data_IF_460574823798
#
_entry.id   IF_460574823798
#
_cell.length_a   1.000
_cell.length_b   1.000
_cell.length_c   1.000
_cell.angle_alpha   90.00
_cell.angle_beta   90.00
_cell.angle_gamma   90.00
#
_symmetry.space_group_name_H-M   'P 1'
#
loop_
_entity.id
_entity.type
_entity.pdbx_description
1 polymer ?
#
# COMPACT_ATOMS: atom_id res chain seq x y z
N UNK A 1 -69.94 -27.40 21.08
CA UNK A 1 -69.90 -25.98 21.77
C UNK A 1 -69.11 -26.40 22.52
N UNK A 2 -67.64 -25.79 22.79
CA UNK A 2 -66.69 -25.49 24.14
C UNK A 2 -65.65 -24.71 23.87
N UNK A 3 -65.61 -23.55 24.39
CA UNK A 3 -64.88 -22.65 25.11
C UNK A 3 -63.36 -22.40 24.46
N UNK A 4 -63.20 -21.55 23.78
CA UNK A 4 -62.05 -20.22 23.33
C UNK A 4 -61.04 -20.41 25.16
N UNK A 5 -59.91 -20.59 25.01
CA UNK A 5 -58.78 -19.60 25.52
C UNK A 5 -58.03 -19.26 24.96
N UNK A 6 -58.02 -18.06 24.75
CA UNK A 6 -56.67 -16.94 24.31
C UNK A 6 -55.74 -16.85 25.44
N UNK A 7 -54.31 -17.04 25.19
CA UNK A 7 -53.56 -16.67 26.19
C UNK A 7 -52.18 -15.82 25.15
N UNK A 8 -52.21 -14.78 24.91
CA UNK A 8 -50.82 -13.70 24.50
C UNK A 8 -49.84 -14.37 25.07
N UNK A 9 -48.68 -14.48 24.36
CA UNK A 9 -47.39 -14.52 24.78
C UNK A 9 -46.48 -13.97 24.08
N UNK A 10 -45.44 -12.66 24.32
CA UNK A 10 -44.95 -11.79 23.41
C UNK A 10 -44.06 -11.84 22.99
N UNK A 11 -43.62 -10.98 21.92
CA UNK A 11 -42.74 -10.91 20.88
C UNK A 11 -41.12 -11.02 21.17
N UNK A 12 -40.26 -12.10 20.93
CA UNK A 12 -39.21 -11.97 21.56
C UNK A 12 -38.31 -11.48 20.72
N UNK A 13 -37.58 -10.49 20.09
CA UNK A 13 -36.59 -10.47 19.13
C UNK A 13 -35.55 -10.68 19.82
N UNK A 14 -34.75 -11.61 19.34
CA UNK A 14 -33.39 -11.63 19.93
C UNK A 14 -32.21 -11.05 19.07
N UNK A 15 -31.76 -10.22 19.66
CA UNK A 15 -31.01 -9.08 18.57
C UNK A 15 -29.75 -9.93 19.18
N UNK A 16 -28.97 -10.34 17.53
CA UNK A 16 -27.69 -11.00 17.63
C UNK A 16 -26.85 -10.32 17.64
N UNK A 17 -25.95 -9.50 18.81
CA UNK A 17 -25.30 -8.76 18.13
C UNK A 17 -23.70 -9.82 18.24
N UNK A 18 -23.55 -9.24 16.83
CA UNK A 18 -22.48 -10.20 16.40
C UNK A 18 -21.50 -9.31 16.99
N UNK A 19 -20.26 -10.13 17.36
CA UNK A 19 -18.91 -9.49 17.34
C UNK A 19 -17.48 -9.07 16.42
N UNK A 20 -18.28 -7.46 16.05
CA UNK A 20 -17.26 -7.59 15.27
C UNK A 20 -16.03 -8.11 15.63
N UNK A 21 -15.19 -8.84 15.00
CA UNK A 21 -13.79 -9.21 14.96
C UNK A 21 -12.78 -8.02 14.32
N UNK A 22 -12.53 -6.96 14.61
CA UNK A 22 -11.77 -5.96 14.18
C UNK A 22 -10.50 -7.42 13.95
N UNK A 23 -10.02 -7.60 12.20
CA UNK A 23 -9.16 -8.12 12.00
C UNK A 23 -7.86 -7.40 11.68
N UNK A 24 -7.26 -6.99 12.76
CA UNK A 24 -5.71 -6.22 12.65
C UNK A 24 -5.31 -6.91 11.35
N UNK A 25 -5.00 -6.19 10.32
CA UNK A 25 -3.91 -6.35 9.10
C UNK A 25 -2.87 -7.01 9.93
N UNK A 26 -2.25 -7.91 9.77
CA UNK A 26 -0.79 -8.36 10.05
C UNK A 26 0.37 -7.19 9.50
N UNK A 27 0.13 -6.01 9.52
CA UNK A 27 0.49 -4.85 9.05
C UNK A 27 2.37 -5.61 8.74
N UNK A 28 3.04 -6.24 9.05
CA UNK A 28 4.41 -7.00 8.88
C UNK A 28 3.89 -7.82 7.19
N UNK A 29 2.94 -8.57 7.30
CA UNK A 29 2.71 -9.04 5.79
C UNK A 29 2.20 -7.94 4.62
N UNK A 30 1.53 -7.02 5.34
CA UNK A 30 1.04 -5.90 4.50
C UNK A 30 2.30 -5.09 3.82
N UNK A 31 3.38 -4.29 4.59
CA UNK A 31 4.39 -4.09 4.41
C UNK A 31 5.38 -4.80 3.37
N UNK A 32 5.50 -6.02 3.41
CA UNK A 32 6.04 -7.22 2.87
C UNK A 32 5.73 -6.70 1.46
N UNK A 33 4.13 -7.16 1.24
CA UNK A 33 3.47 -6.75 0.13
C UNK A 33 3.50 -5.75 -0.75
N UNK A 34 3.46 -4.58 -0.39
CA UNK A 34 3.43 -3.72 -0.67
C UNK A 34 5.29 -2.95 -1.17
N UNK A 35 6.07 -3.57 -0.26
CA UNK A 35 7.36 -3.61 -0.91
C UNK A 35 7.76 -4.49 -1.66
N UNK A 36 7.06 -5.53 -2.09
CA UNK A 36 7.36 -6.74 -3.03
C UNK A 36 6.39 -5.88 -4.14
N UNK A 37 5.65 -5.27 -4.48
CA UNK A 37 5.28 -4.67 -5.36
C UNK A 37 5.68 -3.04 -6.26
N UNK A 38 6.07 -2.50 -4.72
CA UNK A 38 7.24 -1.07 -5.23
C UNK A 38 8.30 -1.74 -5.73
N UNK A 39 8.66 -2.74 -5.06
CA UNK A 39 10.48 -2.96 -5.71
C UNK A 39 10.24 -3.82 -7.46
N UNK A 40 9.05 -4.69 -7.70
CA UNK A 40 8.75 -4.78 -9.30
C UNK A 40 8.47 -3.60 -10.04
N UNK A 41 7.70 -2.47 -9.40
CA UNK A 41 7.73 -1.62 -10.40
C UNK A 41 8.87 -0.74 -10.55
N UNK A 42 10.17 -0.58 -9.70
CA UNK A 42 11.03 -0.03 -9.78
C UNK A 42 11.72 -1.06 -10.80
N UNK A 43 11.90 -2.50 -10.49
CA UNK A 43 12.48 -3.55 -11.69
C UNK A 43 11.78 -2.74 -13.08
N UNK A 44 10.85 -2.31 -13.25
CA UNK A 44 10.06 -2.02 -14.53
C UNK A 44 10.77 -0.90 -14.76
N UNK A 45 11.12 0.09 -13.92
CA UNK A 45 11.39 1.49 -14.56
C UNK A 45 12.66 1.26 -14.64
N UNK A 46 13.98 0.83 -14.32
CA UNK A 46 14.97 0.09 -14.40
C UNK A 46 15.17 -0.49 -15.86
N UNK A 47 14.02 -1.10 -16.40
CA UNK A 47 13.73 -1.69 -17.91
C UNK A 47 12.83 -1.28 -18.62
N UNK A 48 12.71 0.24 -18.45
CA UNK A 48 11.82 0.86 -18.97
C UNK A 48 12.80 1.22 -20.49
N UNK A 49 11.80 1.30 -21.73
CA UNK A 49 12.39 1.92 -23.01
C UNK A 49 12.38 2.90 -23.48
N UNK A 50 11.40 4.32 -22.58
CA UNK A 50 11.94 5.49 -22.76
C UNK A 50 11.71 6.11 -21.14
N UNK A 51 12.02 7.56 -21.37
CA UNK A 51 11.50 7.98 -20.01
C UNK A 51 10.22 8.47 -19.20
N UNK A 52 9.51 8.40 -20.19
CA UNK A 52 7.81 8.67 -19.64
C UNK A 52 7.83 7.45 -19.03
N UNK A 53 7.75 5.87 -19.87
CA UNK A 53 7.74 4.94 -18.79
C UNK A 53 8.35 4.61 -17.65
N UNK A 54 9.74 4.99 -17.73
CA UNK A 54 10.21 5.06 -16.45
C UNK A 54 9.95 5.62 -15.06
N UNK A 55 9.68 6.85 -16.00
CA UNK A 55 8.85 7.95 -14.48
C UNK A 55 7.39 7.31 -14.16
N UNK A 56 6.75 6.96 -15.20
CA UNK A 56 5.19 6.17 -14.35
C UNK A 56 5.65 5.10 -13.63
N UNK A 57 6.40 4.30 -14.04
CA UNK A 57 6.78 3.19 -12.98
C UNK A 57 7.64 3.21 -11.50
N UNK A 58 8.33 4.92 -11.57
CA UNK A 58 8.39 5.31 -10.18
C UNK A 58 7.70 5.64 -9.67
N UNK A 59 6.70 6.53 -10.48
CA UNK A 59 5.56 7.24 -9.44
C UNK A 59 4.63 5.82 -8.73
N UNK A 60 4.35 5.24 -9.41
CA UNK A 60 4.15 3.78 -9.17
C UNK A 60 4.37 3.18 -7.40
N UNK A 61 6.00 3.36 -7.69
CA UNK A 61 6.72 3.37 -6.23
C UNK A 61 6.63 4.25 -5.24
N UNK A 62 6.42 5.42 -5.69
CA UNK A 62 5.89 6.51 -4.73
C UNK A 62 5.01 6.24 -3.90
N UNK A 63 3.85 5.93 -5.02
CA UNK A 63 2.51 5.56 -4.41
C UNK A 63 2.21 4.65 -3.52
N UNK A 64 2.99 3.51 -3.97
CA UNK A 64 2.72 2.21 -3.34
C UNK A 64 3.55 2.71 -1.44
N UNK A 65 4.45 3.42 -1.64
CA UNK A 65 5.57 3.58 -0.17
C UNK A 65 4.60 4.56 0.88
N UNK A 66 4.06 5.59 -0.01
CA UNK A 66 3.61 6.61 0.96
C UNK A 66 1.75 6.09 1.00
N UNK A 67 1.08 5.53 0.26
CA UNK A 67 -0.23 5.55 0.17
C UNK A 67 -1.11 6.66 -0.12
N UNK A 68 -2.54 6.24 -0.71
CA UNK A 68 -3.09 7.74 -0.79
C UNK A 68 -3.75 8.96 0.19
N UNK A 69 -2.91 8.52 1.27
CA UNK A 69 -2.99 10.15 2.65
C UNK A 69 -1.28 10.35 2.45
N UNK A 70 -0.11 9.81 1.88
CA UNK A 70 0.80 10.12 1.65
C UNK A 70 1.12 11.79 0.98
N UNK A 71 1.51 12.45 1.05
CA UNK A 71 2.02 13.87 0.69
C UNK A 71 2.24 13.96 -0.77
N UNK A 72 3.48 12.79 -1.06
CA UNK A 72 3.91 12.78 -2.47
C UNK A 72 3.14 11.65 -3.23
N UNK A 73 1.82 11.42 -2.59
CA UNK A 73 1.28 10.66 -3.34
C UNK A 73 0.70 11.51 -4.79
N UNK A 74 0.76 10.45 -5.88
CA UNK A 74 0.11 11.30 -7.37
C UNK A 74 -1.01 10.44 -7.61
N UNK A 75 -2.55 11.53 -7.48
CA UNK A 75 -3.24 10.65 -7.68
C UNK A 75 -3.93 10.61 -9.18
N UNK A 76 -3.32 11.01 -10.00
CA UNK A 76 -2.81 10.90 -11.65
C UNK A 76 -1.98 9.90 -12.41
N UNK A 77 -1.77 8.97 -11.27
CA UNK A 77 -0.97 7.92 -11.47
C UNK A 77 -1.36 6.71 -10.55
N UNK A 78 -1.37 5.11 -11.27
CA UNK A 78 -1.96 4.27 -10.55
C UNK A 78 -1.62 4.17 -9.31
N UNK A 79 -2.35 3.50 -8.22
CA UNK A 79 -1.78 2.92 -7.29
C UNK A 79 -1.97 1.33 -7.08
N UNK A 80 -0.84 0.58 -7.41
CA UNK A 80 -0.79 -0.57 -7.68
C UNK A 80 -1.03 -1.67 -6.50
N UNK A 81 -0.52 -0.55 -5.23
CA UNK A 81 -0.79 -0.97 -4.14
C UNK A 81 -1.81 -1.32 -3.15
N UNK A 82 -3.18 -0.62 -3.87
CA UNK A 82 -4.50 -0.03 -3.32
C UNK A 82 -5.13 -1.20 -2.68
N UNK A 83 -5.23 -1.17 -1.08
CA UNK A 83 -5.81 -2.42 -0.61
C UNK A 83 -5.31 -3.43 -0.15
N UNK A 84 -3.57 -3.18 -0.14
CA UNK A 84 -2.65 -3.87 0.17
C UNK A 84 -2.62 -3.61 1.99
N UNK A 85 -2.97 -1.61 2.08
CA UNK A 85 -2.12 -1.28 3.45
C UNK A 85 -2.51 -0.01 3.00
N UNK A 86 -1.95 1.27 4.08
CA UNK A 86 -2.07 2.09 4.05
C UNK A 86 -1.20 3.22 3.64
N UNK A 87 -0.19 2.91 3.10
CA UNK A 87 1.33 2.91 2.22
C UNK A 87 2.47 2.12 3.17
N UNK A 88 3.48 1.62 2.55
CA UNK A 88 4.30 0.91 3.55
C UNK A 88 5.23 1.26 4.36
N UNK A 89 5.82 2.81 4.19
CA UNK A 89 6.31 3.69 5.46
C UNK A 89 5.22 4.02 6.55
N UNK A 90 4.03 4.14 6.27
CA UNK A 90 2.68 4.09 7.25
C UNK A 90 2.45 3.02 7.77
N UNK A 91 2.55 1.57 7.23
CA UNK A 91 1.94 0.05 8.06
C UNK A 91 3.69 -0.17 8.76
N UNK A 92 4.37 0.34 8.14
CA UNK A 92 6.12 0.13 8.88
C UNK A 92 5.99 0.58 10.08
N UNK A 93 5.24 1.32 10.37
CA UNK A 93 5.37 2.52 11.66
C UNK A 93 5.68 1.65 13.03
N UNK A 94 6.79 2.07 13.52
CA UNK A 94 7.50 1.50 14.79
C UNK A 94 8.31 0.63 14.60
N UNK A 95 8.51 0.16 13.28
CA UNK A 95 10.12 -0.47 12.72
C UNK A 95 10.96 0.55 12.17
N UNK A 96 11.68 1.26 13.67
CA UNK A 96 12.75 2.38 12.62
C UNK A 96 13.68 1.47 11.39
N UNK A 97 14.16 0.35 11.34
CA UNK A 97 14.98 0.11 10.44
C UNK A 97 14.02 -0.25 9.41
N UNK A 98 13.33 -0.13 9.05
CA UNK A 98 11.78 -0.26 7.70
C UNK A 98 11.86 0.84 7.30
N UNK A 99 11.10 1.76 8.21
CA UNK A 99 10.93 3.42 8.09
C UNK A 99 12.04 3.94 7.50
N UNK A 100 13.24 4.05 7.68
CA UNK A 100 14.00 4.78 7.52
C UNK A 100 14.78 4.11 5.89
N UNK A 101 14.78 2.99 5.73
CA UNK A 101 15.15 2.09 4.07
C UNK A 101 13.54 2.70 3.83
N UNK A 102 12.90 2.93 3.74
CA UNK A 102 11.60 3.39 2.95
C UNK A 102 11.32 4.51 2.44
N UNK A 103 11.76 5.21 3.50
CA UNK A 103 12.08 6.92 3.40
C UNK A 103 13.57 7.23 2.40
N UNK A 104 14.39 6.04 2.35
CA UNK A 104 15.56 6.17 1.28
C UNK A 104 15.17 5.98 0.26
N UNK A 105 14.33 4.81 -0.12
CA UNK A 105 13.64 4.61 -1.11
C UNK A 105 12.75 5.31 -1.99
N UNK A 106 11.98 6.06 -1.07
CA UNK A 106 10.85 7.41 -1.24
C UNK A 106 11.85 8.17 -2.08
N UNK A 107 12.87 8.58 -1.52
CA UNK A 107 13.47 9.93 -1.95
C UNK A 107 14.36 9.42 -3.13
N UNK A 108 14.67 8.70 -3.48
CA UNK A 108 15.34 7.74 -4.71
C UNK A 108 14.47 7.91 -6.18
N UNK A 109 13.44 7.39 -5.44
CA UNK A 109 11.65 7.52 -6.39
C UNK A 109 11.10 8.73 -6.83
N UNK A 110 11.59 9.48 -5.94
CA UNK A 110 11.04 11.35 -6.48
C UNK A 110 12.50 11.90 -7.00
N UNK A 111 13.64 11.59 -6.78
CA UNK A 111 14.34 12.03 -7.90
C UNK A 111 14.32 11.59 -9.10
N UNK A 112 14.23 10.38 -9.05
CA UNK A 112 14.57 9.34 -10.66
C UNK A 112 13.03 9.76 -11.11
N UNK A 113 11.74 10.57 -10.75
CA UNK A 113 10.40 11.26 -11.67
C UNK A 113 10.78 12.42 -11.83
N UNK A 114 12.36 13.20 -11.50
CA UNK A 114 12.51 14.83 -11.64
C UNK A 114 13.48 14.36 -12.50
N UNK A 115 14.35 13.41 -13.02
CA UNK A 115 15.15 13.18 -13.82
C UNK A 115 14.81 13.87 -15.51
N UNK A 116 15.70 14.09 -15.98
CA UNK A 116 15.68 14.74 -17.22
C UNK A 116 16.22 13.42 -18.34
N UNK A 117 16.71 12.47 -18.08
CA UNK A 117 17.40 11.46 -19.01
C UNK A 117 17.29 10.09 -18.61
N UNK A 118 16.75 9.09 -19.75
CA UNK A 118 16.19 8.05 -19.27
C UNK A 118 17.50 7.13 -18.19
N UNK A 119 18.86 6.97 -18.24
CA UNK A 119 19.71 6.52 -17.89
C UNK A 119 20.02 7.18 -16.20
N UNK A 120 19.66 8.52 -16.22
CA UNK A 120 19.45 8.75 -15.05
C UNK A 120 18.20 8.51 -14.13
N UNK A 121 17.09 8.15 -14.60
CA UNK A 121 15.89 7.37 -14.35
C UNK A 121 16.42 5.76 -14.08
N UNK A 122 17.04 5.32 -15.09
CA UNK A 122 17.39 3.80 -14.67
C UNK A 122 18.41 3.89 -13.20
N UNK A 123 19.28 4.80 -13.05
CA UNK A 123 20.15 4.72 -11.79
C UNK A 123 19.82 5.14 -10.71
N UNK A 124 18.54 5.84 -10.87
CA UNK A 124 17.81 5.44 -9.47
C UNK A 124 16.65 4.63 -9.41
N UNK A 125 16.03 4.27 -10.48
CA UNK A 125 15.22 2.63 -10.27
C UNK A 125 16.10 1.63 -9.47
N UNK A 126 17.04 1.76 -9.85
CA UNK A 126 18.09 0.66 -9.27
C UNK A 126 18.76 0.96 -8.51
N UNK A 127 18.79 1.94 -7.85
CA UNK A 127 18.84 2.58 -6.26
C UNK A 127 18.04 1.89 -5.39
N UNK A 128 16.48 2.49 -5.67
CA UNK A 128 15.63 2.13 -5.35
C UNK A 128 15.31 0.29 -4.99
N UNK A 129 15.42 -0.34 -5.91
CA UNK A 129 15.26 -1.58 -6.26
C UNK A 129 16.26 -2.23 -5.10
N UNK A 130 16.77 -1.82 -5.09
CA UNK A 130 18.62 -2.15 -4.32
C UNK A 130 18.11 -1.88 -2.43
N UNK A 131 17.47 -0.78 -2.54
CA UNK A 131 17.26 -0.50 -1.25
C UNK A 131 15.96 -0.99 -0.79
N UNK A 132 15.16 -1.51 -1.40
CA UNK A 132 14.20 -2.20 -0.93
C UNK A 132 14.40 -3.60 -0.82
N UNK A 133 14.93 -4.40 -1.44
CA UNK A 133 15.51 -5.50 -1.20
C UNK A 133 16.51 -5.44 0.06
N UNK A 134 17.24 -4.86 0.34
CA UNK A 134 18.06 -5.31 1.69
C UNK A 134 16.84 -5.19 3.04
N UNK A 135 17.38 -6.47 3.61
CA UNK A 135 17.00 -7.05 4.74
C UNK A 135 17.80 -6.33 6.17
#
# INVERSE_FOLDING_TARGET
MTKTFIRWVPTLLLAIALPMVARAADSDSGVSKQVGTASAHAGMALGAADLKLAHTHLHHVINCLVGPSGKEFDAQEEDPCKGMGQGAIVDAKGDAASESRLHAALAQAEHGVKTTTLDDAHADAQKVMTTLQTK
#
